data_IF_157169358251
#
_entry.id   IF_157169358251
#
_cell.length_a   1.000
_cell.length_b   1.000
_cell.length_c   1.000
_cell.angle_alpha   90.00
_cell.angle_beta   90.00
_cell.angle_gamma   90.00
#
_symmetry.space_group_name_H-M   'P 1'
#
loop_
_entity.id
_entity.type
_entity.pdbx_description
1 polymer ?
#
# COMPACT_ATOMS: atom_id res chain seq x y z
N UNK A 1 -21.26 -26.88 -0.84
CA UNK A 1 -22.28 -25.79 0.06
C UNK A 1 -21.19 -24.61 -0.29
N UNK A 2 -21.53 -23.40 -0.24
CA UNK A 2 -20.77 -21.94 -0.02
C UNK A 2 -21.14 -21.58 1.44
N UNK A 3 -20.42 -20.89 1.99
CA UNK A 3 -20.66 -20.54 3.52
C UNK A 3 -20.80 -18.78 3.29
N UNK A 4 -21.58 -17.86 3.45
CA UNK A 4 -21.20 -16.24 3.62
C UNK A 4 -20.80 -15.89 5.24
N UNK A 5 -19.84 -15.26 4.76
CA UNK A 5 -19.26 -14.75 6.18
C UNK A 5 -19.85 -13.47 6.69
N UNK A 6 -20.69 -12.55 5.80
CA UNK A 6 -20.99 -11.18 5.76
C UNK A 6 -21.80 -11.38 7.17
N UNK A 7 -22.55 -12.29 7.78
CA UNK A 7 -23.98 -12.47 8.47
C UNK A 7 -23.16 -12.64 9.64
N UNK A 8 -22.48 -12.99 10.38
CA UNK A 8 -21.11 -13.34 11.56
C UNK A 8 -20.93 -11.87 11.81
N UNK A 9 -20.24 -11.23 11.08
CA UNK A 9 -20.07 -9.78 10.95
C UNK A 9 -20.59 -8.68 10.96
N UNK A 10 -21.11 -8.13 12.77
CA UNK A 10 -22.14 -7.32 12.58
C UNK A 10 -21.88 -5.78 12.43
N UNK A 11 -22.34 -5.20 11.48
CA UNK A 11 -22.20 -3.85 11.23
C UNK A 11 -21.68 -2.68 11.78
N UNK A 12 -20.35 -2.31 11.94
CA UNK A 12 -19.99 -0.65 13.00
C UNK A 12 -21.04 -0.01 12.72
N UNK A 13 -21.40 0.19 14.04
CA UNK A 13 -22.04 2.20 13.75
C UNK A 13 -21.11 3.14 13.59
N UNK A 14 -21.28 3.90 12.60
CA UNK A 14 -20.16 5.09 12.45
C UNK A 14 -20.44 6.08 13.44
N UNK A 15 -19.38 6.08 14.64
CA UNK A 15 -19.04 7.12 15.55
C UNK A 15 -18.00 7.79 15.19
N UNK A 16 -18.02 9.21 15.30
CA UNK A 16 -16.52 10.18 14.82
C UNK A 16 -15.45 9.56 15.52
N UNK A 17 -14.50 9.57 14.73
CA UNK A 17 -13.14 8.97 15.34
C UNK A 17 -12.47 9.75 16.13
N UNK A 18 -11.49 9.79 16.96
CA UNK A 18 -11.02 10.90 17.56
C UNK A 18 -9.01 11.16 16.82
N UNK A 19 -8.59 12.09 16.96
CA UNK A 19 -7.53 12.73 16.13
C UNK A 19 -6.42 11.55 16.56
N UNK A 20 -6.04 10.82 15.65
CA UNK A 20 -4.51 9.63 15.52
C UNK A 20 -3.76 9.78 16.63
N UNK A 21 -3.59 10.94 17.36
CA UNK A 21 -2.91 10.91 18.73
C UNK A 21 -2.80 10.07 19.89
N UNK A 22 -4.70 9.51 19.90
CA UNK A 22 -4.72 9.33 21.02
C UNK A 22 -4.98 7.47 20.61
N UNK A 23 -4.37 7.02 20.02
CA UNK A 23 -4.58 5.45 19.53
C UNK A 23 -3.41 4.57 20.85
N UNK A 24 -3.18 5.09 21.75
CA UNK A 24 -2.05 4.14 22.26
C UNK A 24 -3.03 3.38 23.69
N UNK A 25 -3.99 4.02 24.20
CA UNK A 25 -4.72 3.84 25.24
C UNK A 25 -5.77 2.46 24.46
N UNK A 26 -6.04 2.50 23.15
CA UNK A 26 -7.20 1.99 22.67
C UNK A 26 -6.80 0.09 22.42
N UNK A 27 -5.80 -0.01 22.61
CA UNK A 27 -5.32 -1.33 22.72
C UNK A 27 -5.55 -2.62 23.45
N UNK A 28 -5.43 -2.28 24.91
CA UNK A 28 -6.06 -2.59 25.88
C UNK A 28 -7.07 -2.36 26.47
N UNK A 29 -8.15 -1.38 25.99
CA UNK A 29 -9.48 -1.06 25.93
C UNK A 29 -10.27 -2.25 25.13
N UNK A 30 -9.38 -2.31 24.03
CA UNK A 30 -10.41 -3.35 22.82
C UNK A 30 -10.13 -4.75 24.00
N UNK A 31 -8.93 -5.06 23.98
CA UNK A 31 -8.44 -6.72 24.60
C UNK A 31 -9.24 -6.90 26.15
N UNK A 32 -9.67 -6.10 26.80
CA UNK A 32 -10.74 -6.04 28.39
C UNK A 32 -11.92 -5.98 28.00
N UNK A 33 -12.50 -5.78 26.89
CA UNK A 33 -13.90 -5.88 26.29
C UNK A 33 -14.11 -7.25 25.68
N UNK A 34 -13.15 -8.19 25.20
CA UNK A 34 -13.56 -8.96 23.99
C UNK A 34 -13.60 -10.48 25.04
N UNK A 35 -15.00 -10.91 24.55
CA UNK A 35 -15.52 -11.90 25.70
C UNK A 35 -14.65 -13.52 24.94
N UNK A 36 -14.36 -14.11 25.73
CA UNK A 36 -13.54 -15.44 25.81
C UNK A 36 -14.55 -16.30 24.79
N UNK A 37 -13.77 -17.39 23.71
CA UNK A 37 -14.09 -18.21 22.73
C UNK A 37 -14.38 -19.34 24.04
N UNK A 38 -15.15 -19.56 24.48
CA UNK A 38 -15.05 -20.68 25.18
C UNK A 38 -15.56 -21.90 24.69
N UNK A 39 -15.43 -22.04 23.43
CA UNK A 39 -15.80 -23.33 22.79
C UNK A 39 -14.60 -23.78 22.03
N UNK A 40 -13.28 -22.86 22.06
CA UNK A 40 -12.28 -23.67 21.78
C UNK A 40 -11.62 -24.73 23.00
N UNK A 41 -12.33 -23.90 24.10
CA UNK A 41 -11.92 -24.93 25.27
C UNK A 41 -12.44 -26.09 25.53
N UNK A 42 -13.54 -26.05 25.03
CA UNK A 42 -14.47 -27.08 25.40
C UNK A 42 -13.97 -28.59 24.37
N UNK A 43 -12.98 -28.37 23.41
CA UNK A 43 -12.92 -29.73 22.50
C UNK A 43 -11.30 -29.89 22.10
N UNK A 44 -10.97 -30.57 22.02
CA UNK A 44 -9.96 -30.79 20.84
C UNK A 44 -10.38 -31.31 19.81
N UNK A 45 -9.56 -31.33 18.53
CA UNK A 45 -10.02 -31.55 17.26
C UNK A 45 -8.43 -31.85 16.17
N UNK A 46 -8.90 -32.75 15.25
CA UNK A 46 -7.94 -32.59 13.95
C UNK A 46 -8.50 -33.07 13.02
N UNK A 47 -8.32 -32.13 11.99
CA UNK A 47 -9.95 -32.28 10.94
C UNK A 47 -8.93 -32.14 9.67
N UNK A 48 -9.24 -32.60 8.37
CA UNK A 48 -8.68 -31.58 6.89
C UNK A 48 -10.31 -31.54 6.91
N UNK A 49 -10.22 -29.85 6.90
CA UNK A 49 -11.29 -29.08 5.86
C UNK A 49 -11.58 -28.81 4.52
N UNK A 50 -12.49 -29.23 3.24
CA UNK A 50 -12.68 -28.89 1.95
C UNK A 50 -13.87 -27.78 2.16
N UNK A 51 -13.56 -26.62 1.64
CA UNK A 51 -15.09 -25.61 1.46
C UNK A 51 -14.58 -25.25 -0.02
N UNK A 52 -15.73 -25.05 -0.52
CA UNK A 52 -15.77 -25.28 -2.34
C UNK A 52 -15.43 -23.79 -2.57
N UNK A 53 -16.64 -22.77 -1.26
CA UNK A 53 -17.08 -21.70 -1.60
C UNK A 53 -17.56 -20.96 -0.68
N UNK A 54 -16.59 -19.89 0.06
CA UNK A 54 -16.55 -18.88 1.24
C UNK A 54 -17.13 -17.43 0.29
N UNK A 55 -18.11 -16.97 0.50
CA UNK A 55 -18.19 -15.44 -0.02
C UNK A 55 -18.09 -13.98 1.52
N UNK A 56 -17.18 -13.78 1.21
CA UNK A 56 -17.31 -12.31 1.85
C UNK A 56 -17.30 -10.80 0.83
N UNK A 57 -18.32 -10.43 1.45
CA UNK A 57 -19.04 -9.03 0.47
C UNK A 57 -19.21 -9.80 -1.05
N UNK A 58 -18.95 -9.15 -1.91
CA UNK A 58 -18.69 -9.76 -3.48
C UNK A 58 -17.61 -10.63 -3.54
N UNK A 59 -16.44 -10.61 -2.94
CA UNK A 59 -15.65 -11.30 -3.08
C UNK A 59 -15.73 -13.39 -2.47
N UNK A 60 -15.41 -13.98 -3.96
CA UNK A 60 -15.16 -15.23 -3.75
C UNK A 60 -13.91 -15.74 -3.43
N UNK A 61 -14.22 -16.49 -2.46
CA UNK A 61 -13.07 -17.31 -2.01
C UNK A 61 -13.08 -18.72 -2.47
N UNK A 62 -12.36 -19.26 -3.01
CA UNK A 62 -12.83 -20.70 -3.49
C UNK A 62 -11.74 -21.66 -3.40
N UNK A 63 -12.51 -23.00 -3.70
CA UNK A 63 -11.29 -24.21 -2.90
C UNK A 63 -10.61 -24.29 -1.63
N UNK A 64 -11.11 -23.58 -0.89
CA UNK A 64 -10.33 -23.82 0.31
C UNK A 64 -10.11 -25.03 0.98
N UNK A 65 -9.02 -25.50 1.01
CA UNK A 65 -8.58 -26.58 1.58
C UNK A 65 -7.30 -26.15 2.78
N UNK A 66 -7.57 -26.96 4.84
CA UNK A 66 -6.86 -26.59 5.04
C UNK A 66 -6.86 -27.79 6.19
N UNK A 67 -5.53 -28.24 6.87
CA UNK A 67 -5.95 -29.06 8.24
C UNK A 67 -5.99 -28.09 9.51
N UNK A 68 -7.27 -28.48 10.20
CA UNK A 68 -7.85 -27.70 10.98
C UNK A 68 -7.12 -28.37 12.33
N UNK A 69 -6.48 -28.18 13.82
CA UNK A 69 -6.18 -28.41 14.85
C UNK A 69 -6.74 -27.51 15.91
N UNK A 70 -7.56 -28.19 17.17
CA UNK A 70 -8.01 -27.05 17.78
C UNK A 70 -7.26 -28.14 19.13
N UNK A 71 -6.31 -27.60 20.21
CA UNK A 71 -5.82 -28.18 20.94
C UNK A 71 -5.56 -27.54 21.98
N UNK A 72 -6.42 -27.88 23.35
CA UNK A 72 -5.81 -26.46 24.50
C UNK A 72 -6.18 -25.42 24.42
N UNK A 73 -7.56 -25.00 24.07
CA UNK A 73 -8.14 -23.59 23.33
C UNK A 73 -7.39 -22.78 22.20
N UNK A 74 -6.51 -23.65 21.23
CA UNK A 74 -6.00 -22.89 20.31
C UNK A 74 -6.49 -23.39 19.14
N UNK A 75 -6.85 -23.03 18.11
CA UNK A 75 -7.47 -23.23 17.01
C UNK A 75 -6.17 -22.92 16.16
N UNK A 76 -5.61 -24.17 15.35
CA UNK A 76 -4.82 -23.87 14.44
C UNK A 76 -4.97 -24.14 12.69
N UNK A 77 -4.69 -23.16 11.74
CA UNK A 77 -5.42 -23.53 10.34
C UNK A 77 -3.94 -23.80 9.72
N UNK A 78 -3.72 -25.02 9.31
CA UNK A 78 -2.65 -25.47 8.50
C UNK A 78 -2.67 -25.16 7.21
N UNK A 79 -1.70 -24.85 6.66
CA UNK A 79 -1.69 -25.62 5.12
C UNK A 79 -2.91 -25.32 4.25
N UNK A 80 -3.13 -23.80 4.62
CA UNK A 80 -4.51 -23.05 4.00
C UNK A 80 -4.21 -22.72 2.51
N UNK A 81 -5.28 -22.80 1.68
CA UNK A 81 -4.73 -22.97 0.23
C UNK A 81 -6.35 -22.34 0.11
N UNK A 82 -6.21 -21.24 -0.88
CA UNK A 82 -7.51 -20.99 -1.37
C UNK A 82 -7.44 -20.30 -2.75
N UNK A 83 -8.08 -20.31 -3.70
CA UNK A 83 -8.03 -19.80 -4.87
C UNK A 83 -8.93 -17.94 -4.62
N UNK A 84 -8.45 -16.89 -5.00
CA UNK A 84 -8.96 -15.75 -4.91
C UNK A 84 -8.44 -14.79 -5.87
N UNK A 85 -9.57 -14.06 -6.57
CA UNK A 85 -9.50 -13.12 -7.59
C UNK A 85 -8.46 -13.49 -8.53
N UNK A 86 -8.98 -14.84 -8.85
CA UNK A 86 -7.82 -15.72 -10.28
C UNK A 86 -6.87 -16.09 -9.68
N UNK A 87 -5.86 -15.77 -8.42
CA UNK A 87 -4.80 -16.36 -7.71
C UNK A 87 -4.61 -16.87 -6.93
N UNK A 88 -3.44 -17.88 -6.23
CA UNK A 88 -3.59 -18.58 -4.99
C UNK A 88 -3.27 -17.91 -3.98
N UNK A 89 -3.63 -17.76 -2.91
CA UNK A 89 -3.27 -18.01 -1.30
C UNK A 89 -2.89 -19.13 -0.58
N UNK A 90 -1.55 -19.07 0.15
CA UNK A 90 -1.42 -19.36 0.85
C UNK A 90 -0.87 -19.17 2.38
N UNK A 91 -1.69 -20.52 3.22
CA UNK A 91 -1.66 -19.14 4.90
C UNK A 91 -1.37 -20.68 5.89
N UNK A 92 -0.74 -19.87 6.91
CA UNK A 92 -0.86 -20.63 8.36
C UNK A 92 -1.83 -19.47 9.11
N UNK A 93 -2.71 -20.24 9.46
CA UNK A 93 -3.35 -19.02 10.94
C UNK A 93 -3.28 -19.89 12.43
N UNK A 94 -3.34 -19.18 13.19
CA UNK A 94 -3.91 -19.51 14.68
C UNK A 94 -4.69 -18.57 15.74
N UNK A 95 -5.36 -18.78 16.40
CA UNK A 95 -6.15 -18.23 17.07
C UNK A 95 -6.59 -18.83 18.44
N UNK A 96 -6.50 -17.99 19.40
CA UNK A 96 -6.78 -18.15 21.30
C UNK A 96 -8.12 -18.31 21.60
N UNK A 97 -8.31 -18.54 22.44
CA UNK A 97 -9.54 -18.34 23.51
C UNK A 97 -9.99 -17.14 23.87
N UNK A 98 -8.91 -16.41 23.67
CA UNK A 98 -8.91 -14.62 23.94
C UNK A 98 -8.71 -13.71 22.91
N UNK A 99 -8.92 -14.72 21.61
CA UNK A 99 -9.36 -13.82 20.35
C UNK A 99 -7.99 -13.41 19.80
N UNK A 100 -6.88 -13.61 20.46
CA UNK A 100 -5.49 -12.80 19.48
C UNK A 100 -4.79 -14.43 18.89
N UNK A 101 -4.81 -13.70 17.53
CA UNK A 101 -4.88 -14.16 16.11
C UNK A 101 -3.16 -13.23 15.44
N UNK A 102 -2.68 -15.16 14.99
CA UNK A 102 -1.86 -14.63 13.85
C UNK A 102 -2.09 -15.16 13.05
N UNK A 103 -1.77 -14.65 11.41
CA UNK A 103 -1.69 -15.31 10.43
C UNK A 103 -0.16 -14.81 9.58
N UNK A 104 0.53 -15.91 8.95
CA UNK A 104 1.64 -15.93 8.14
C UNK A 104 0.79 -16.12 6.45
N UNK A 105 1.24 -15.58 5.56
CA UNK A 105 0.36 -15.93 4.04
C UNK A 105 1.21 -15.00 3.09
N UNK A 106 1.24 -16.08 1.97
CA UNK A 106 1.61 -15.58 1.01
C UNK A 106 0.35 -15.69 -0.35
N UNK A 107 0.37 -14.63 -1.41
CA UNK A 107 -0.74 -14.89 -1.95
C UNK A 107 0.09 -14.74 -3.65
N UNK A 108 -0.29 -15.16 -4.90
CA UNK A 108 0.11 -14.92 -5.80
C UNK A 108 -0.51 -15.09 -7.03
N UNK A 109 -0.42 -13.96 -8.05
CA UNK A 109 -1.36 -14.24 -9.49
C UNK A 109 -2.87 -13.24 -9.06
N UNK A 110 -2.78 -12.74 -8.19
CA UNK A 110 -3.92 -11.93 -7.32
C UNK A 110 -4.68 -10.71 -8.19
N UNK A 111 -5.19 -10.78 -8.73
CA UNK A 111 -6.22 -9.42 -9.68
C UNK A 111 -6.34 -8.54 -8.97
N UNK A 112 -6.09 -7.43 -8.71
CA UNK A 112 -6.10 -5.87 -7.88
C UNK A 112 -7.43 -5.55 -7.56
N UNK A 113 -8.03 -5.78 -9.18
CA UNK A 113 -9.13 -4.60 -9.36
C UNK A 113 -9.93 -5.93 -8.99
N UNK A 114 -10.36 -6.88 -9.19
CA UNK A 114 -11.38 -7.87 -8.42
C UNK A 114 -11.46 -7.58 -7.40
N UNK A 115 -10.04 -7.58 -6.27
CA UNK A 115 -10.27 -7.74 -5.22
C UNK A 115 -10.83 -6.52 -4.65
N UNK A 116 -10.22 -5.59 -5.19
CA UNK A 116 -11.10 -4.25 -4.67
C UNK A 116 -12.30 -4.01 -4.95
N UNK A 117 -13.27 -4.54 -6.07
CA UNK A 117 -14.90 -4.70 -6.84
C UNK A 117 -14.81 -5.29 -5.70
N UNK A 118 -14.42 -6.67 -5.55
CA UNK A 118 -15.57 -7.78 -4.45
C UNK A 118 -15.59 -6.84 -2.88
N UNK A 119 -14.46 -6.56 -2.79
CA UNK A 119 -14.73 -5.79 -1.60
C UNK A 119 -15.21 -4.43 -1.22
N UNK A 120 -15.60 -3.92 -2.28
CA UNK A 120 -16.79 -2.89 -2.57
C UNK A 120 -15.75 -1.68 -2.46
N UNK A 121 -14.52 -1.86 -2.51
CA UNK A 121 -13.83 -0.44 -3.07
C UNK A 121 -13.28 0.32 -3.72
N UNK A 122 -12.74 1.24 -4.05
CA UNK A 122 -12.50 2.05 -5.24
C UNK A 122 -11.61 2.00 -6.13
N UNK A 123 -11.68 1.40 -7.52
CA UNK A 123 -10.34 0.70 -8.10
C UNK A 123 -9.76 1.47 -8.36
N UNK A 124 -8.46 2.24 -7.70
CA UNK A 124 -7.92 3.40 -8.22
C UNK A 124 -5.90 2.65 -8.12
N UNK A 125 -6.12 1.09 -8.23
CA UNK A 125 -5.06 0.67 -8.79
C UNK A 125 -5.38 -0.70 -9.48
N UNK A 126 -4.94 -0.88 -10.53
CA UNK A 126 -5.45 -2.71 -11.22
C UNK A 126 -4.16 -3.05 -11.55
N UNK A 127 -3.90 -4.05 -11.86
CA UNK A 127 -2.53 -4.88 -12.07
C UNK A 127 -2.54 -6.69 -11.18
N UNK A 128 -1.82 -6.90 -11.42
CA UNK A 128 -1.46 -8.73 -10.86
C UNK A 128 -0.56 -8.15 -9.79
N UNK A 129 -1.32 -8.67 -8.33
CA UNK A 129 -0.51 -8.90 -7.30
C UNK A 129 0.18 -10.05 -6.96
N UNK A 130 1.18 -10.10 -6.12
CA UNK A 130 2.44 -11.17 -5.45
C UNK A 130 2.53 -10.23 -3.86
N UNK A 131 2.24 -11.07 -2.91
CA UNK A 131 1.67 -10.88 -1.93
C UNK A 131 2.46 -12.11 -0.78
N UNK A 132 3.10 -11.16 0.06
CA UNK A 132 3.81 -11.82 1.55
C UNK A 132 3.60 -11.26 2.77
N UNK A 133 2.64 -12.26 3.77
CA UNK A 133 2.80 -11.07 4.99
C UNK A 133 2.87 -11.83 6.12
N UNK A 134 2.71 -10.88 7.44
CA UNK A 134 2.70 -11.67 8.71
C UNK A 134 2.16 -10.81 9.90
N UNK A 135 0.82 -11.32 9.81
CA UNK A 135 0.20 -10.18 11.05
C UNK A 135 -0.79 -11.07 12.35
N UNK A 136 -0.61 -10.34 13.06
CA UNK A 136 -1.38 -10.21 14.17
C UNK A 136 -1.56 -9.71 15.16
N UNK A 137 -3.12 -9.67 15.77
CA UNK A 137 -4.20 -8.87 16.74
C UNK A 137 -4.94 -9.54 17.51
N UNK A 138 -5.58 -8.98 18.21
CA UNK A 138 -6.65 -9.45 19.16
C UNK A 138 -8.14 -9.04 18.88
N UNK A 139 -9.36 -9.53 18.74
CA UNK A 139 -10.24 -9.17 18.20
C UNK A 139 -10.60 -10.10 16.76
N UNK A 140 -11.98 -10.22 16.55
CA UNK A 140 -12.36 -10.83 15.67
C UNK A 140 -12.91 -10.29 14.56
N UNK A 141 -13.85 -8.97 15.24
CA UNK A 141 -14.78 -8.07 14.74
C UNK A 141 -13.86 -7.39 13.64
N UNK A 142 -14.49 -6.51 13.12
CA UNK A 142 -13.75 -5.66 11.70
C UNK A 142 -12.99 -4.24 12.42
N UNK A 143 -14.02 -3.63 13.35
CA UNK A 143 -13.03 -2.27 14.13
C UNK A 143 -11.86 -3.24 14.57
N UNK A 144 -11.92 -4.19 15.30
CA UNK A 144 -11.05 -4.71 16.28
C UNK A 144 -9.71 -4.77 15.55
N UNK A 145 -9.80 -6.09 14.34
CA UNK A 145 -9.21 -6.27 13.61
C UNK A 145 -7.97 -4.57 12.63
N UNK A 146 -9.04 -3.87 12.45
CA UNK A 146 -8.31 -2.51 11.39
C UNK A 146 -7.22 -2.10 12.86
N UNK A 147 -7.78 -1.79 14.33
CA UNK A 147 -7.44 -1.32 15.56
C UNK A 147 -5.68 -2.06 16.09
N UNK A 148 -5.96 -3.57 16.02
CA UNK A 148 -4.81 -4.49 17.14
C UNK A 148 -3.83 -5.17 15.60
N UNK A 149 -4.55 -4.61 14.77
CA UNK A 149 -3.61 -5.80 13.65
C UNK A 149 -2.01 -5.03 13.79
N UNK A 150 -1.03 -5.71 14.00
CA UNK A 150 0.32 -5.39 13.67
C UNK A 150 1.50 -6.46 12.91
N UNK A 151 1.94 -5.95 12.11
CA UNK A 151 3.26 -6.80 11.39
C UNK A 151 3.72 -6.36 10.38
N UNK A 152 3.69 -6.76 9.52
CA UNK A 152 5.02 -6.57 8.04
C UNK A 152 3.93 -6.99 6.89
N UNK A 153 4.04 -6.67 5.68
CA UNK A 153 3.27 -6.59 4.40
C UNK A 153 4.70 -6.81 3.27
N UNK A 154 4.81 -7.17 2.23
CA UNK A 154 5.39 -6.65 0.91
C UNK A 154 4.65 -6.77 -0.05
N UNK A 155 4.45 -6.34 -1.00
CA UNK A 155 3.80 -6.56 -2.52
C UNK A 155 4.25 -6.07 -3.59
N UNK A 156 4.43 -6.92 -5.00
CA UNK A 156 4.35 -6.32 -5.59
C UNK A 156 3.51 -6.48 -7.08
N UNK A 157 3.39 -5.32 -7.49
CA UNK A 157 1.86 -5.32 -8.44
C UNK A 157 2.79 -5.28 -9.65
N UNK A 158 2.16 -6.27 -10.59
CA UNK A 158 3.06 -6.19 -11.89
C UNK A 158 2.02 -5.57 -12.82
N UNK A 159 2.01 -4.91 -14.42
CA UNK A 159 1.59 -4.21 -14.90
C UNK A 159 0.38 -3.43 -14.39
N UNK A 160 0.85 -2.64 -13.69
CA UNK A 160 0.06 -2.16 -12.50
C UNK A 160 -0.45 -0.46 -13.06
N UNK A 161 -1.82 0.37 -13.37
CA UNK A 161 -2.49 1.04 -13.67
C UNK A 161 -2.59 1.79 -12.92
N UNK A 162 -1.94 3.12 -12.12
CA UNK A 162 -2.66 3.76 -10.94
C UNK A 162 -3.42 4.76 -12.01
N UNK A 163 -4.68 5.33 -10.96
CA UNK A 163 -5.66 6.20 -11.35
C UNK A 163 -5.45 7.55 -11.02
N UNK A 164 -6.22 8.53 -11.15
CA UNK A 164 -6.31 10.07 -11.06
C UNK A 164 -5.08 10.62 -10.88
N UNK A 165 -4.13 9.94 -11.68
CA UNK A 165 -2.61 10.66 -12.09
C UNK A 165 -1.89 10.10 -13.19
N UNK A 166 -1.20 11.42 -14.11
CA UNK A 166 -0.64 11.13 -15.03
C UNK A 166 0.87 11.90 -14.94
N UNK A 167 1.82 10.66 -15.16
CA UNK A 167 3.51 11.36 -15.12
C UNK A 167 3.52 11.72 -16.37
N UNK A 168 2.84 11.41 -17.49
CA UNK A 168 3.07 11.99 -18.88
C UNK A 168 2.49 13.42 -18.91
N UNK A 169 1.33 13.74 -18.47
CA UNK A 169 1.08 15.46 -18.14
C UNK A 169 2.70 16.21 -17.31
N UNK A 170 2.64 15.06 -16.27
CA UNK A 170 4.07 15.90 -15.25
C UNK A 170 5.27 15.80 -16.07
N UNK A 171 5.65 15.52 -17.10
CA UNK A 171 6.74 15.15 -17.48
C UNK A 171 6.74 16.30 -18.97
N UNK A 172 5.47 16.45 -19.49
CA UNK A 172 5.19 17.51 -20.74
C UNK A 172 5.81 18.79 -20.31
N UNK A 173 4.60 19.28 -19.18
CA UNK A 173 4.27 20.37 -17.93
C UNK A 173 5.92 20.75 -17.60
N UNK A 174 7.24 19.89 -17.48
CA UNK A 174 8.41 20.06 -16.94
C UNK A 174 8.97 20.16 -18.20
N UNK A 175 8.81 20.25 -19.62
CA UNK A 175 9.67 19.79 -20.85
C UNK A 175 8.98 21.17 -21.22
N UNK A 176 7.59 21.60 -21.06
CA UNK A 176 7.47 22.78 -21.91
C UNK A 176 7.32 23.71 -20.19
N UNK A 177 8.02 23.91 -19.74
CA UNK A 177 8.14 24.86 -18.82
C UNK A 177 6.77 25.39 -18.23
N UNK A 178 5.65 24.61 -18.08
CA UNK A 178 4.59 25.09 -17.27
C UNK A 178 4.53 25.16 -16.17
N UNK A 179 4.61 26.69 -15.16
CA UNK A 179 4.81 26.20 -13.59
C UNK A 179 3.71 26.49 -13.22
N UNK A 180 2.17 26.65 -14.01
CA UNK A 180 1.46 26.19 -12.67
C UNK A 180 -0.10 26.01 -13.76
N UNK A 181 -1.12 25.36 -12.73
CA UNK A 181 -2.42 25.23 -13.79
C UNK A 181 -2.56 23.72 -14.06
N UNK A 182 -1.10 22.48 -13.73
CA UNK A 182 -1.22 21.30 -13.71
C UNK A 182 -2.35 20.68 -13.07
N UNK A 183 -3.37 20.18 -13.35
CA UNK A 183 -4.58 19.85 -12.82
C UNK A 183 -4.46 18.23 -12.93
N UNK A 184 -5.01 17.46 -12.31
CA UNK A 184 -4.97 15.76 -11.90
C UNK A 184 -6.41 15.53 -12.26
N UNK A 185 -7.28 14.62 -12.79
CA UNK A 185 -8.45 14.20 -13.27
C UNK A 185 -8.67 12.50 -12.51
N UNK A 186 -10.21 12.32 -12.49
CA UNK A 186 -10.17 11.03 -12.20
C UNK A 186 -9.83 10.11 -13.50
N UNK A 187 -9.99 10.47 -14.79
CA UNK A 187 -9.52 10.16 -15.97
C UNK A 187 -8.04 9.66 -16.51
N UNK A 188 -6.98 10.79 -15.58
CA UNK A 188 -6.04 10.31 -15.66
C UNK A 188 -4.91 9.11 -14.94
N UNK A 189 -4.37 8.37 -15.65
CA UNK A 189 -3.97 7.25 -15.26
C UNK A 189 -2.45 6.91 -15.87
N UNK A 190 -1.50 6.40 -14.98
CA UNK A 190 0.13 6.07 -15.43
C UNK A 190 0.10 4.43 -15.21
N UNK A 191 0.58 4.16 -16.12
CA UNK A 191 1.15 2.51 -16.24
C UNK A 191 2.04 2.14 -15.59
N UNK A 192 2.49 1.29 -14.71
CA UNK A 192 3.77 0.94 -14.63
C UNK A 192 3.94 -0.63 -14.88
N UNK A 193 4.99 -0.81 -15.21
CA UNK A 193 5.74 -2.54 -15.45
C UNK A 193 5.60 -3.28 -14.12
N UNK A 194 5.82 -2.97 -12.85
CA UNK A 194 5.81 -3.39 -11.41
C UNK A 194 5.73 -2.03 -10.92
N UNK A 195 5.07 -2.34 -9.80
CA UNK A 195 5.22 -1.19 -8.55
C UNK A 195 5.24 -2.34 -7.08
N UNK A 196 6.16 -1.89 -6.52
CA UNK A 196 6.81 -2.31 -5.56
C UNK A 196 6.85 -2.01 -3.91
N UNK A 197 6.14 -2.14 -3.06
CA UNK A 197 6.29 -1.52 -1.58
C UNK A 197 6.49 -3.00 -0.25
N UNK A 198 7.49 -2.00 0.76
CA UNK A 198 7.11 -2.58 2.24
C UNK A 198 6.03 -1.96 3.18
N UNK A 199 5.11 -2.28 3.85
CA UNK A 199 4.34 -2.23 4.55
C UNK A 199 4.12 -2.59 5.56
N UNK A 200 4.32 -1.67 6.99
CA UNK A 200 4.38 -1.61 8.22
C UNK A 200 3.10 -1.87 9.00
N UNK A 201 2.33 -2.68 9.20
CA UNK A 201 0.74 -2.61 9.93
C UNK A 201 1.24 -2.26 11.43
N UNK A 202 0.15 -1.48 11.52
CA UNK A 202 0.08 -0.64 13.56
C UNK A 202 -0.80 -0.06 13.46
N UNK A 203 -1.73 0.02 14.86
CA UNK A 203 -2.15 0.96 15.23
C UNK A 203 -3.33 1.75 14.28
N UNK A 204 -3.48 0.56 13.75
CA UNK A 204 -4.99 1.20 12.72
C UNK A 204 -4.41 2.25 11.22
N UNK A 205 -3.06 1.67 11.10
CA UNK A 205 -2.21 2.53 10.43
C UNK A 205 -1.50 1.26 9.12
N UNK A 206 -2.12 1.35 7.53
CA UNK A 206 -0.60 1.15 6.95
C UNK A 206 0.57 1.61 6.49
N UNK A 207 1.66 1.84 7.05
CA UNK A 207 2.84 2.64 6.70
C UNK A 207 3.29 2.04 5.35
N UNK A 208 3.04 2.40 4.38
CA UNK A 208 3.55 2.06 3.16
C UNK A 208 4.58 3.01 2.59
N UNK A 209 6.47 1.97 2.73
CA UNK A 209 7.50 2.87 2.58
C UNK A 209 7.94 1.68 1.72
N UNK A 210 9.31 2.78 0.82
CA UNK A 210 9.59 1.92 0.16
C UNK A 210 9.13 1.66 -1.35
N UNK A 211 8.02 2.61 -1.71
CA UNK A 211 7.17 2.47 -2.96
C UNK A 211 8.06 2.99 -3.75
N UNK A 212 8.26 1.73 -4.94
CA UNK A 212 9.11 2.03 -5.95
C UNK A 212 7.86 1.91 -7.37
N UNK A 213 8.05 2.12 -8.20
CA UNK A 213 7.44 1.89 -9.61
C UNK A 213 7.96 2.65 -11.01
N UNK A 214 8.27 2.14 -11.92
CA UNK A 214 8.79 2.24 -12.97
C UNK A 214 7.59 2.01 -14.09
N UNK A 215 7.75 3.55 -14.89
CA UNK A 215 6.53 3.77 -15.79
C UNK A 215 7.65 4.51 -17.47
N UNK A 216 7.07 3.87 -18.19
CA UNK A 216 7.96 4.70 -20.01
C UNK A 216 8.29 6.15 -19.61
N UNK A 217 7.68 6.99 -18.59
CA UNK A 217 8.05 8.10 -18.56
C UNK A 217 9.27 8.56 -17.44
N UNK A 218 8.58 7.79 -16.15
CA UNK A 218 9.70 8.06 -14.67
C UNK A 218 9.73 7.18 -14.26
N UNK A 219 10.33 6.99 -13.71
CA UNK A 219 10.53 6.29 -12.21
C UNK A 219 10.26 6.94 -10.43
N UNK A 220 9.17 6.32 -10.12
CA UNK A 220 8.87 6.82 -8.91
C UNK A 220 9.21 6.22 -7.57
N UNK A 221 9.39 7.14 -6.78
CA UNK A 221 9.70 6.20 -5.05
C UNK A 221 9.06 7.12 -4.20
N UNK A 222 8.56 6.47 -3.14
CA UNK A 222 7.65 7.15 -2.58
C UNK A 222 7.55 6.34 -1.05
N UNK A 223 6.41 7.02 -0.24
CA UNK A 223 6.12 6.43 1.32
C UNK A 223 5.14 6.81 1.33
N UNK A 224 3.66 5.83 2.03
CA UNK A 224 2.53 6.58 1.75
C UNK A 224 2.01 5.95 3.40
N UNK A 225 1.00 6.67 4.01
CA UNK A 225 0.15 6.30 4.82
C UNK A 225 -1.69 6.02 4.64
N UNK A 226 -1.88 4.93 5.13
CA UNK A 226 -3.13 4.83 5.15
C UNK A 226 -3.89 4.26 5.95
N UNK A 227 -4.33 5.31 7.29
CA UNK A 227 -5.46 5.14 8.13
C UNK A 227 -6.66 4.15 7.55
N UNK A 228 -6.56 3.00 8.32
CA UNK A 228 -7.93 1.82 8.29
C UNK A 228 -8.89 1.90 8.52
N UNK A 229 -9.38 3.16 9.39
CA UNK A 229 -10.38 3.75 9.98
C UNK A 229 -11.24 4.38 9.42
N UNK A 230 -10.49 5.33 9.00
CA UNK A 230 -11.20 6.96 7.90
C UNK A 230 -10.71 6.71 6.55
N UNK A 231 -9.92 5.71 6.36
CA UNK A 231 -9.55 5.46 5.02
C UNK A 231 -8.99 6.97 4.71
N UNK A 232 -8.36 7.56 5.25
CA UNK A 232 -7.30 8.74 5.19
C UNK A 232 -5.94 8.45 4.04
N UNK A 233 -5.25 8.70 3.58
CA UNK A 233 -4.49 8.90 2.97
C UNK A 233 -3.42 10.62 2.78
N UNK A 234 -2.13 10.09 3.76
CA UNK A 234 -0.72 10.88 3.82
C UNK A 234 0.42 10.14 3.27
N UNK A 235 1.23 11.15 1.95
CA UNK A 235 2.31 10.35 1.74
C UNK A 235 2.84 11.55 0.90
N UNK A 236 4.17 11.03 0.16
CA UNK A 236 4.85 11.99 -0.94
C UNK A 236 5.73 10.80 -1.20
N UNK A 237 5.93 11.43 -2.64
CA UNK A 237 6.87 10.49 -4.00
C UNK A 237 7.51 11.48 -4.78
N UNK A 238 9.21 10.97 -5.49
CA UNK A 238 9.49 11.57 -6.41
C UNK A 238 9.20 11.00 -7.59
N UNK A 239 8.68 11.47 -8.75
CA UNK A 239 9.18 11.52 -10.20
C UNK A 239 10.31 11.47 -10.39
N UNK A 240 11.28 11.07 -11.09
CA UNK A 240 12.33 11.02 -11.90
C UNK A 240 11.91 10.81 -13.20
N UNK A 241 11.99 12.02 -14.10
CA UNK A 241 11.62 11.96 -15.30
C UNK A 241 12.92 10.92 -15.94
N UNK A 242 12.39 9.98 -17.22
CA UNK A 242 13.37 9.64 -18.01
C UNK A 242 13.86 10.34 -18.93
N UNK A 243 13.13 11.78 -19.84
CA UNK A 243 13.61 12.96 -20.07
C UNK A 243 14.72 13.64 -19.54
N UNK A 244 15.61 14.03 -19.80
CA UNK A 244 16.58 14.89 -19.52
C UNK A 244 15.76 16.50 -20.09
N UNK A 245 15.98 17.78 -19.16
CA UNK A 245 15.94 18.79 -19.22
C UNK A 245 17.36 19.31 -18.88
N UNK A 246 18.11 20.27 -20.14
CA UNK A 246 19.39 21.07 -20.42
C UNK A 246 20.46 19.26 -19.65
N UNK A 247 20.24 17.93 -20.32
CA UNK A 247 21.15 16.77 -20.16
C UNK A 247 21.11 16.45 -18.60
N UNK A 248 19.77 16.89 -18.07
CA UNK A 248 19.97 16.47 -16.33
C UNK A 248 18.69 15.73 -16.28
N UNK A 249 18.54 14.79 -15.27
CA UNK A 249 17.52 14.39 -14.82
C UNK A 249 16.98 15.11 -13.99
N UNK A 250 15.44 15.30 -13.90
CA UNK A 250 14.22 15.94 -13.19
C UNK A 250 13.74 15.26 -12.26
N UNK A 251 14.00 16.01 -11.10
CA UNK A 251 12.74 14.98 -9.93
C UNK A 251 11.89 15.89 -9.69
N UNK A 252 10.37 15.22 -9.63
CA UNK A 252 9.27 16.06 -9.26
C UNK A 252 8.71 15.73 -8.32
N UNK A 253 8.41 16.68 -6.94
CA UNK A 253 7.84 15.83 -5.63
C UNK A 253 6.19 16.35 -6.07
N UNK A 254 5.82 14.66 -5.38
CA UNK A 254 4.06 14.87 -5.71
C UNK A 254 3.96 14.67 -3.82
N UNK A 255 3.16 15.12 -3.94
CA UNK A 255 2.13 15.16 -2.30
C UNK A 255 0.87 14.46 -2.61
N UNK A 256 0.39 13.15 -1.47
CA UNK A 256 -0.73 12.41 -1.89
C UNK A 256 -1.69 12.70 -0.87
N UNK A 257 -2.75 13.00 -0.55
CA UNK A 257 -3.57 13.39 0.36
C UNK A 257 -4.96 12.84 -0.13
N UNK A 258 -5.77 12.92 1.16
CA UNK A 258 -7.19 12.85 0.47
C UNK A 258 -7.76 11.73 1.25
N UNK A 259 -8.30 10.42 0.23
CA UNK A 259 -8.92 9.27 0.67
C UNK A 259 -8.62 8.45 -0.03
N UNK A 260 -8.74 7.22 0.10
CA UNK A 260 -8.79 6.19 -0.76
C UNK A 260 -9.21 6.07 -2.16
N UNK A 261 -10.65 6.65 -1.63
CA UNK A 261 -11.99 6.81 -2.45
C UNK A 261 -11.67 8.44 -3.56
N UNK A 262 -11.66 9.21 -2.86
CA UNK A 262 -11.26 10.73 -3.52
C UNK A 262 -9.38 11.21 -3.34
N UNK A 263 -8.46 10.21 -4.04
CA UNK A 263 -7.22 10.68 -3.56
C UNK A 263 -6.93 12.55 -4.48
N UNK A 264 -5.79 13.05 -3.57
CA UNK A 264 -5.42 14.28 -4.08
C UNK A 264 -3.81 14.05 -4.37
N UNK A 265 -3.81 14.73 -4.91
CA UNK A 265 -2.09 15.21 -5.62
C UNK A 265 -1.57 16.54 -6.26
N UNK A 266 -0.84 16.50 -5.13
CA UNK A 266 -0.74 18.14 -5.01
C UNK A 266 1.39 17.61 -6.23
N UNK A 267 1.33 18.73 -7.36
CA UNK A 267 2.85 18.24 -8.05
C UNK A 267 3.28 19.65 -7.67
N UNK A 268 4.35 19.42 -7.28
CA UNK A 268 5.01 20.56 -7.56
C UNK A 268 6.22 20.74 -8.95
N UNK A 269 5.84 21.61 -9.34
CA UNK A 269 6.66 21.48 -10.81
C UNK A 269 7.87 22.53 -10.85
N UNK A 270 7.23 23.67 -10.01
CA UNK A 270 8.07 24.93 -9.79
C UNK A 270 8.89 25.16 -9.15
N UNK A 271 8.93 23.70 -8.46
CA UNK A 271 10.37 23.09 -7.46
C UNK A 271 11.08 22.95 -8.19
N UNK A 272 10.39 21.68 -9.14
CA UNK A 272 11.44 20.86 -9.79
C UNK A 272 12.26 21.62 -11.02
N UNK A 273 11.83 22.69 -11.76
CA UNK A 273 12.17 23.58 -12.90
C UNK A 273 13.15 24.26 -12.13
N UNK A 274 12.77 24.75 -11.31
CA UNK A 274 14.25 26.02 -10.75
C UNK A 274 15.15 25.29 -10.12
N UNK A 275 14.88 24.09 -9.18
CA UNK A 275 16.31 23.46 -8.71
C UNK A 275 17.12 22.70 -9.87
N UNK A 276 16.67 22.56 -10.82
CA UNK A 276 17.63 22.07 -12.39
C UNK A 276 18.06 23.46 -13.03
N UNK A 277 17.46 24.44 -13.30
CA UNK A 277 18.25 25.68 -13.37
C UNK A 277 18.83 26.73 -12.43
N UNK A 278 18.59 26.08 -10.87
CA UNK A 278 19.94 26.73 -9.81
C UNK A 278 21.07 25.95 -10.35
N UNK A 279 21.16 25.02 -10.62
CA UNK A 279 22.34 23.45 -10.58
C UNK A 279 23.11 23.85 -12.01
N UNK A 280 22.00 24.11 -13.09
CA UNK A 280 22.68 24.59 -14.08
C UNK A 280 23.87 26.29 -14.09
N UNK A 281 23.01 27.36 -13.38
CA UNK A 281 23.72 28.34 -13.10
C UNK A 281 24.84 28.16 -12.19
N UNK A 282 24.79 27.24 -11.32
CA UNK A 282 26.15 26.57 -10.49
C UNK A 282 27.38 26.03 -11.67
N UNK A 283 26.64 24.90 -11.89
CA UNK A 283 28.20 23.83 -13.32
C UNK A 283 28.23 25.36 -14.12
N UNK A 284 27.82 26.02 -14.57
CA UNK A 284 28.21 27.26 -15.42
C UNK A 284 29.03 28.06 -14.73
N UNK A 285 28.63 28.29 -13.50
CA UNK A 285 29.60 29.33 -12.72
C UNK A 285 31.30 28.51 -12.44
N UNK A 286 31.04 27.43 -12.18
CA UNK A 286 32.17 26.50 -11.77
C UNK A 286 32.73 26.14 -13.25
N UNK A 287 32.70 25.29 -14.30
CA UNK A 287 33.35 25.31 -15.93
C UNK A 287 33.41 26.91 -16.47
N UNK A 288 33.12 28.04 -15.90
CA UNK A 288 33.45 29.66 -16.32
C UNK A 288 35.16 29.38 -14.90
N UNK A 289 34.88 28.83 -14.06
CA UNK A 289 35.96 29.23 -12.88
C UNK A 289 36.77 28.55 -13.62
N UNK A 290 37.08 27.19 -13.65
CA UNK A 290 38.14 26.16 -14.06
C UNK A 290 38.70 26.85 -15.56
N UNK A 291 37.88 26.91 -15.82
CA UNK A 291 38.68 27.67 -17.71
C UNK A 291 39.56 28.97 -17.03
N UNK A 292 38.85 29.60 -16.66
CA UNK A 292 39.70 30.62 -16.05
C UNK A 292 40.93 30.83 -15.11
N UNK A 293 41.19 29.85 -14.34
CA UNK A 293 42.29 28.96 -13.70
C UNK A 293 43.07 28.61 -14.36
N UNK A 294 42.59 27.94 -15.42
CA UNK A 294 43.43 26.80 -16.88
C UNK A 294 44.08 27.90 -17.67
N UNK A 295 43.53 29.33 -17.39
CA UNK A 295 44.02 30.51 -18.70
C UNK A 295 45.31 30.87 -17.58
N UNK A 296 44.77 30.86 -16.40
CA UNK A 296 46.00 31.69 -15.47
C UNK A 296 47.10 30.79 -14.95
N UNK A 297 46.87 29.35 -14.92
CA UNK A 297 47.98 28.59 -14.56
C UNK A 297 48.69 28.78 -15.89
N UNK A 298 47.85 28.73 -17.30
CA UNK A 298 49.40 28.89 -18.36
C UNK A 298 50.11 30.01 -18.94
N UNK A 299 49.83 31.17 -17.64
CA UNK A 299 50.38 32.03 -18.41
C UNK A 299 51.07 32.40 -17.20
N UNK A 300 50.92 32.00 -15.67
CA UNK A 300 52.34 31.72 -14.59
C UNK A 300 53.40 30.76 -15.49
N UNK A 301 53.18 29.69 -15.79
CA UNK A 301 54.35 28.89 -16.44
C UNK A 301 54.55 28.91 -17.29
N UNK A 302 54.78 29.97 -18.08
CA UNK A 302 55.99 30.45 -19.09
C UNK A 302 56.37 31.88 -18.01
#
# INVERSE_FOLDING_TARGET
>A
AGITVDKWMAPSEQKKVASWRDLNPIREAVASKLERITALDAANANINLKVQKINYKKLSIDDVETTVKLKNGILNLNNMRAKVADGVVNANAQLNASQAWSITQSAQGIDVNKVLAGLELPSQLTGVANMKSQLSGIGLEEVALKKTAKGTMSAEVKNAVLKSVSLEKIATAVREKQMTGLIMSPKDETAFSAMKANIKVGNGILDIVNVTGQSAVASVNGQLKLGLLDNTLQGKAAAVLSTSVNGRKVTVPILIGGTVAEPTYGVDVTTAIKDNLTEEIKDKGRQKLEEGLGKLFNKLGK
#
